data_IF_022271832983
#
_entry.id   IF_022271832983
#
_cell.length_a   1.000
_cell.length_b   1.000
_cell.length_c   1.000
_cell.angle_alpha   90.00
_cell.angle_beta   90.00
_cell.angle_gamma   90.00
#
_symmetry.space_group_name_H-M   'P 1'
#
loop_
_entity.id
_entity.type
_entity.pdbx_description
1 polymer ?
#
# COMPACT_ATOMS: atom_id res chain seq x y z
N UNK A 1 -29.76 24.96 -42.58
CA UNK A 1 -29.91 25.82 -41.35
C UNK A 1 -28.35 25.33 -40.59
N UNK A 2 -27.44 26.29 -40.71
CA UNK A 2 -26.38 26.06 -40.39
C UNK A 2 -26.27 26.28 -38.75
N UNK A 3 -25.90 25.06 -37.99
CA UNK A 3 -25.55 24.87 -36.38
C UNK A 3 -25.28 26.06 -36.08
N UNK A 4 -25.83 26.51 -35.11
CA UNK A 4 -24.84 27.77 -34.15
C UNK A 4 -24.19 26.58 -33.40
N UNK A 5 -22.74 27.19 -33.51
CA UNK A 5 -21.71 26.87 -32.85
C UNK A 5 -21.75 26.66 -31.39
N UNK A 6 -22.07 27.53 -30.56
CA UNK A 6 -22.91 27.31 -29.51
C UNK A 6 -23.96 26.20 -29.05
N UNK A 7 -24.85 25.96 -29.46
CA UNK A 7 -25.56 25.14 -29.40
C UNK A 7 -24.79 23.36 -29.80
N UNK A 8 -24.02 23.51 -30.38
CA UNK A 8 -23.09 22.40 -30.17
C UNK A 8 -22.03 21.73 -29.19
N UNK A 9 -21.42 23.23 -28.35
CA UNK A 9 -20.71 23.02 -27.30
C UNK A 9 -22.07 22.77 -26.12
N UNK A 10 -23.05 22.98 -26.15
CA UNK A 10 -24.31 23.45 -25.28
C UNK A 10 -24.61 21.61 -25.04
N UNK A 11 -24.70 20.98 -26.18
CA UNK A 11 -24.98 19.57 -26.05
C UNK A 11 -23.98 18.99 -25.34
N UNK A 12 -22.29 19.05 -25.91
CA UNK A 12 -21.67 18.33 -25.61
C UNK A 12 -21.31 18.77 -23.84
N UNK A 13 -21.74 19.87 -23.49
CA UNK A 13 -21.72 20.22 -21.72
C UNK A 13 -22.57 18.91 -21.13
N UNK A 14 -24.03 19.20 -22.02
CA UNK A 14 -24.97 18.23 -21.09
C UNK A 14 -24.60 16.79 -21.33
N UNK A 15 -23.77 16.30 -22.32
CA UNK A 15 -23.77 15.04 -22.33
C UNK A 15 -22.61 14.67 -21.38
N UNK A 16 -21.66 15.36 -20.92
CA UNK A 16 -20.75 15.07 -19.63
C UNK A 16 -21.46 15.35 -18.28
N UNK A 17 -22.43 15.90 -18.19
CA UNK A 17 -23.17 15.94 -16.72
C UNK A 17 -24.06 14.92 -16.24
N UNK A 18 -24.78 14.28 -17.91
CA UNK A 18 -25.57 12.83 -17.49
C UNK A 18 -24.79 11.87 -17.71
N UNK A 19 -23.56 11.79 -17.86
CA UNK A 19 -22.86 10.71 -18.44
C UNK A 19 -22.13 10.42 -16.41
N UNK A 20 -22.14 10.67 -15.32
CA UNK A 20 -21.58 11.08 -14.22
C UNK A 20 -22.61 10.20 -13.36
N UNK A 21 -22.51 9.16 -13.67
CA UNK A 21 -22.88 7.95 -12.55
C UNK A 21 -23.83 6.49 -12.62
N UNK A 22 -22.48 5.80 -12.75
CA UNK A 22 -22.50 4.44 -12.32
C UNK A 22 -22.10 4.07 -11.23
N UNK A 23 -22.91 3.88 -10.42
CA UNK A 23 -23.19 3.10 -8.73
C UNK A 23 -23.31 1.73 -8.85
N UNK A 24 -22.89 0.44 -9.12
CA UNK A 24 -22.87 -0.86 -9.26
C UNK A 24 -22.79 -1.25 -7.45
N UNK A 25 -24.18 -0.98 -7.17
CA UNK A 25 -24.79 -1.41 -6.05
C UNK A 25 -24.52 -3.07 -5.55
N UNK A 26 -23.31 -3.90 -4.80
CA UNK A 26 -23.53 -5.16 -4.95
C UNK A 26 -23.68 -5.80 -3.57
N UNK A 27 -24.65 -5.71 -3.48
CA UNK A 27 -24.89 -6.57 -1.87
C UNK A 27 -25.14 -7.68 -2.00
N UNK A 28 -24.42 -8.45 -1.37
CA UNK A 28 -23.97 -9.38 -0.92
C UNK A 28 -22.43 -9.93 -0.67
N UNK A 29 -22.15 -9.69 0.83
CA UNK A 29 -21.09 -10.71 1.04
C UNK A 29 -21.29 -10.79 2.70
N UNK A 30 -21.82 -11.61 3.15
CA UNK A 30 -21.70 -12.38 4.13
C UNK A 30 -20.73 -13.75 4.23
N UNK A 31 -19.30 -13.58 4.49
CA UNK A 31 -18.85 -15.04 4.40
C UNK A 31 -17.39 -14.73 5.21
N UNK A 32 -17.39 -14.88 6.27
CA UNK A 32 -16.39 -14.59 7.58
C UNK A 32 -14.85 -15.38 7.37
N UNK A 33 -14.89 -16.31 5.76
CA UNK A 33 -13.29 -16.79 5.25
C UNK A 33 -12.96 -16.37 3.99
N UNK A 34 -13.57 -15.15 3.57
CA UNK A 34 -13.19 -14.79 2.26
C UNK A 34 -13.01 -12.97 2.12
N UNK A 35 -12.67 -12.68 3.42
CA UNK A 35 -12.36 -11.45 3.62
C UNK A 35 -10.02 -11.68 3.95
N UNK A 36 -9.84 -12.53 3.96
CA UNK A 36 -8.08 -12.69 3.32
C UNK A 36 -8.06 -12.93 2.14
N UNK A 37 -8.97 -12.99 1.38
CA UNK A 37 -8.41 -13.45 -0.50
C UNK A 37 -9.23 -12.20 -0.97
N UNK A 38 -10.24 -11.51 -0.26
CA UNK A 38 -10.34 -10.17 -1.12
C UNK A 38 -9.50 -8.90 -0.96
N UNK A 39 -9.21 -9.08 0.70
CA UNK A 39 -8.12 -8.48 0.79
C UNK A 39 -6.54 -8.33 0.05
N UNK A 40 -6.02 -9.19 -0.61
CA UNK A 40 -4.94 -9.66 -1.66
C UNK A 40 -5.51 -8.98 -2.30
N UNK A 41 -6.40 -9.67 -3.36
CA UNK A 41 -6.68 -9.19 -4.85
C UNK A 41 -7.60 -7.96 -4.98
N UNK A 42 -7.34 -7.17 -4.20
CA UNK A 42 -8.29 -5.86 -4.02
C UNK A 42 -6.89 -4.81 -3.85
N UNK A 43 -5.73 -4.96 -3.70
CA UNK A 43 -4.55 -3.75 -3.19
C UNK A 43 -3.87 -4.63 -4.63
N UNK A 44 -3.08 -3.30 -4.75
CA UNK A 44 -1.61 -3.67 -6.17
C UNK A 44 -0.61 -4.24 -5.28
N UNK A 45 0.42 -5.52 -6.03
CA UNK A 45 1.02 -6.40 -5.09
C UNK A 45 2.27 -5.82 -6.00
N UNK A 46 3.84 -6.18 -5.43
CA UNK A 46 4.73 -5.85 -6.00
C UNK A 46 5.47 -7.23 -5.94
N UNK A 47 6.36 -7.92 -6.61
CA UNK A 47 7.32 -8.80 -6.89
C UNK A 47 8.93 -8.01 -6.52
N UNK A 48 9.92 -8.48 -5.47
CA UNK A 48 11.01 -8.04 -5.32
C UNK A 48 11.85 -9.32 -5.08
N UNK A 49 12.71 -8.91 -5.15
CA UNK A 49 13.77 -9.64 -4.33
C UNK A 49 14.31 -8.99 -3.04
N UNK A 50 14.42 -9.69 -2.08
CA UNK A 50 15.17 -9.22 -0.72
C UNK A 50 16.46 -9.36 -1.08
N UNK A 51 16.94 -7.78 -0.86
CA UNK A 51 18.65 -8.34 -1.20
C UNK A 51 19.41 -7.73 0.57
N UNK A 52 18.81 -7.26 1.54
CA UNK A 52 18.97 -7.20 3.03
C UNK A 52 18.14 -7.31 4.26
N UNK A 53 18.75 -7.98 5.09
CA UNK A 53 17.44 -8.25 6.30
C UNK A 53 18.28 -7.18 6.78
N UNK A 54 17.47 -6.43 7.87
CA UNK A 54 17.78 -5.75 9.17
C UNK A 54 17.80 -5.85 10.13
N UNK A 55 16.46 -6.51 10.67
CA UNK A 55 16.16 -7.20 11.71
C UNK A 55 14.84 -8.14 11.46
N UNK A 56 14.32 -8.85 12.29
CA UNK A 56 12.90 -9.78 11.99
C UNK A 56 11.50 -9.39 11.45
N UNK A 57 11.67 -7.88 10.86
CA UNK A 57 10.36 -7.11 10.44
C UNK A 57 10.65 -6.15 9.69
N UNK A 58 11.87 -5.79 9.31
CA UNK A 58 12.39 -4.87 8.71
C UNK A 58 13.12 -5.71 7.43
N UNK A 59 13.05 -5.20 6.10
CA UNK A 59 13.82 -5.42 5.12
C UNK A 59 14.15 -4.58 3.95
N UNK A 60 15.39 -5.00 3.03
CA UNK A 60 15.21 -3.85 1.67
C UNK A 60 15.37 -4.80 0.79
N UNK A 61 14.25 -4.46 0.00
CA UNK A 61 13.63 -5.05 -1.51
C UNK A 61 13.95 -4.67 -2.45
N UNK A 62 15.09 -5.15 -3.89
CA UNK A 62 14.82 -4.79 -5.17
C UNK A 62 13.25 -5.25 -5.82
N UNK A 63 12.95 -4.04 -6.13
CA UNK A 63 11.56 -3.89 -6.63
C UNK A 63 11.90 -3.00 -8.01
N UNK A 64 11.89 -3.81 -9.24
CA UNK A 64 12.57 -3.16 -10.82
C UNK A 64 13.49 -2.18 -10.74
N UNK A 65 14.78 -2.78 -9.65
CA UNK A 65 15.71 -1.68 -9.93
C UNK A 65 15.74 -0.84 -8.58
N UNK A 66 14.70 -1.09 -8.07
CA UNK A 66 14.91 0.43 -6.82
C UNK A 66 14.80 -0.15 -5.82
N UNK A 67 15.42 0.13 -4.74
CA UNK A 67 15.67 -0.58 -3.40
C UNK A 67 14.31 0.42 -2.37
N UNK A 68 13.81 -0.83 -2.07
CA UNK A 68 12.88 -0.46 -1.25
C UNK A 68 12.89 -0.93 0.36
N UNK A 69 12.63 0.05 1.32
CA UNK A 69 12.79 -0.49 2.77
C UNK A 69 11.57 -0.68 3.45
N UNK A 70 11.14 -1.82 3.54
CA UNK A 70 10.05 -2.80 4.04
C UNK A 70 9.64 -2.82 5.07
N UNK A 71 8.87 -2.50 6.24
CA UNK A 71 8.78 -2.66 7.53
C UNK A 71 6.93 -3.77 7.41
N UNK A 72 7.59 -5.08 8.32
CA UNK A 72 6.03 -5.71 8.33
C UNK A 72 5.13 -5.04 9.46
N UNK A 73 4.21 -4.64 9.07
CA UNK A 73 3.00 -4.44 9.58
C UNK A 73 2.42 -5.51 11.04
N UNK A 74 1.79 -5.23 11.78
CA UNK A 74 1.64 -5.88 13.17
C UNK A 74 2.50 -6.97 13.82
N UNK A 75 3.56 -7.01 13.13
CA UNK A 75 4.99 -7.66 14.08
C UNK A 75 5.99 -7.11 14.61
N UNK A 76 6.21 -7.23 15.95
CA UNK A 76 7.42 -6.54 16.70
C UNK A 76 8.28 -7.77 17.22
N UNK A 77 9.66 -6.97 16.87
CA UNK A 77 10.98 -8.06 16.50
C UNK A 77 11.56 -6.71 17.56
N UNK A 78 13.11 -8.08 18.36
CA UNK A 78 13.39 -7.31 19.09
C UNK A 78 14.41 -6.56 18.14
N UNK A 79 14.94 -5.23 18.28
CA UNK A 79 15.76 -4.48 17.18
C UNK A 79 17.56 -4.32 17.20
N UNK A 80 17.63 -4.70 16.44
CA UNK A 80 19.03 -5.13 16.12
C UNK A 80 20.37 -4.04 16.57
N UNK A 81 19.82 -3.10 16.55
CA UNK A 81 20.46 -1.47 16.44
C UNK A 81 19.39 -1.00 17.53
N UNK A 82 19.68 -0.95 18.92
CA UNK A 82 19.17 -0.48 20.09
C UNK A 82 20.12 0.47 20.53
N UNK A 83 19.99 2.33 20.91
CA UNK A 83 21.12 2.87 21.46
C UNK A 83 21.10 2.62 23.02
N UNK A 84 20.03 1.81 23.65
CA UNK A 84 20.12 1.42 24.84
C UNK A 84 19.69 0.12 24.58
N UNK A 85 20.78 -0.85 24.09
CA UNK A 85 21.17 -2.15 23.85
C UNK A 85 21.62 -2.58 25.20
N UNK A 86 21.39 -3.54 26.19
CA UNK A 86 21.78 -4.10 27.47
C UNK A 86 23.13 -4.59 27.27
N UNK A 87 23.03 -5.51 25.85
CA UNK A 87 24.50 -6.06 24.82
C UNK A 87 25.60 -5.23 24.69
N UNK A 88 25.24 -3.97 24.58
CA UNK A 88 26.55 -2.68 24.56
C UNK A 88 27.59 -3.35 25.60
N UNK A 89 28.88 -3.61 25.12
CA UNK A 89 30.11 -3.71 26.05
C UNK A 89 30.56 -2.63 26.83
N UNK A 90 30.02 -1.06 26.43
CA UNK A 90 30.42 0.08 26.37
C UNK A 90 29.58 0.31 27.67
N UNK A 91 28.80 -0.18 28.08
CA UNK A 91 27.60 0.61 28.90
C UNK A 91 28.24 0.07 30.40
N UNK A 92 28.69 0.81 31.30
CA UNK A 92 29.49 1.48 32.38
C UNK A 92 29.14 0.54 33.52
N UNK A 93 28.11 0.03 33.62
CA UNK A 93 27.30 -1.19 34.67
C UNK A 93 27.23 -2.60 34.09
N UNK A 94 27.99 -3.02 33.04
CA UNK A 94 28.32 -4.01 32.46
C UNK A 94 29.48 -5.22 32.87
N UNK A 95 30.46 -4.54 33.63
CA UNK A 95 31.35 -5.60 33.96
C UNK A 95 30.95 -6.31 35.41
N UNK A 96 30.92 -7.38 35.60
CA UNK A 96 30.81 -8.70 36.15
C UNK A 96 32.54 -8.76 36.33
#
# INVERSE_FOLDING_TARGET
MKPKIYSIILMLLIFVFLGGCIELHNNNFHDSNSDTSNFVNTHEHYYGKVVKVVDGDTVYVNVNGELWKIRLLGVDTPETYRKNNPLNRNHPYLQF
#
